data_IF_103781845656
#
_entry.id   IF_103781845656
#
_cell.length_a   1.000
_cell.length_b   1.000
_cell.length_c   1.000
_cell.angle_alpha   90.00
_cell.angle_beta   90.00
_cell.angle_gamma   90.00
#
_symmetry.space_group_name_H-M   'P 1'
#
loop_
_entity.id
_entity.type
_entity.pdbx_description
1 polymer ?
#
# COMPACT_ATOMS: atom_id res chain seq x y z
N UNK A 1 -47.09 -7.33 7.75
CA UNK A 1 -46.44 -6.28 7.08
C UNK A 1 -45.30 -5.92 7.40
N UNK A 2 -43.74 -6.59 7.04
CA UNK A 2 -42.72 -6.06 7.42
C UNK A 2 -41.94 -5.56 6.24
N UNK A 3 -41.45 -4.14 6.87
CA UNK A 3 -40.72 -3.91 5.50
C UNK A 3 -39.52 -4.22 5.31
N UNK A 4 -39.34 -5.21 4.19
CA UNK A 4 -37.72 -5.32 4.05
C UNK A 4 -36.80 -4.62 3.50
N UNK A 5 -35.87 -4.31 5.18
CA UNK A 5 -35.04 -3.04 4.18
C UNK A 5 -33.95 -3.89 3.05
N UNK A 6 -34.17 -3.08 1.68
CA UNK A 6 -33.59 -3.28 0.63
C UNK A 6 -32.35 -2.61 0.79
N UNK A 7 -31.17 -3.62 1.30
CA UNK A 7 -30.18 -2.83 1.40
C UNK A 7 -29.27 -2.76 -0.15
N UNK A 8 -29.35 -1.71 -0.54
CA UNK A 8 -28.13 -1.62 -2.00
C UNK A 8 -27.35 -2.21 -2.08
N UNK A 9 -26.83 -3.24 -2.55
CA UNK A 9 -25.60 -3.97 -2.91
C UNK A 9 -25.17 -3.33 -4.33
N UNK A 10 -24.61 -1.98 -4.31
CA UNK A 10 -24.26 -1.18 -4.87
C UNK A 10 -22.80 -0.79 -4.43
N UNK A 11 -21.91 -1.67 -4.99
CA UNK A 11 -20.43 -1.04 -5.05
C UNK A 11 -19.13 -1.68 -4.09
N UNK A 12 -19.83 -2.80 -3.17
CA UNK A 12 -18.62 -3.89 -2.75
C UNK A 12 -18.40 -4.46 -3.71
N UNK A 13 -17.15 -4.87 -4.36
CA UNK A 13 -16.21 -5.70 -4.94
C UNK A 13 -17.03 -6.86 -3.87
N UNK A 14 -16.95 -7.92 -4.63
CA UNK A 14 -17.62 -9.30 -4.07
C UNK A 14 -16.56 -9.52 -3.87
N UNK A 15 -16.54 -9.89 -2.09
CA UNK A 15 -15.32 -10.71 -1.52
C UNK A 15 -15.25 -12.20 -2.20
N UNK A 16 -14.73 -12.61 -2.72
CA UNK A 16 -14.45 -13.93 -3.40
C UNK A 16 -12.66 -14.36 -2.54
N UNK A 17 -13.83 -15.13 -1.29
CA UNK A 17 -12.78 -15.52 -0.36
C UNK A 17 -11.71 -17.27 -1.28
N UNK A 18 -11.61 -16.94 -2.50
CA UNK A 18 -11.39 -18.39 -2.88
C UNK A 18 -10.37 -18.52 -3.41
N UNK A 19 -9.34 -17.18 -3.83
CA UNK A 19 -7.61 -17.66 -4.12
C UNK A 19 -7.47 -16.67 -3.17
N UNK A 20 -7.05 -16.40 -2.16
CA UNK A 20 -5.18 -16.16 -1.87
C UNK A 20 -4.41 -15.37 -2.47
N UNK A 21 -4.82 -14.75 -3.10
CA UNK A 21 -3.36 -14.74 -4.10
C UNK A 21 -2.33 -15.15 -3.33
N UNK A 22 -1.31 -15.15 -4.15
CA UNK A 22 0.05 -15.63 -3.39
C UNK A 22 0.27 -13.68 -3.18
N UNK A 23 1.07 -13.40 -2.08
CA UNK A 23 1.59 -12.09 -2.18
C UNK A 23 2.86 -11.85 -3.11
N UNK A 24 2.69 -12.90 -3.07
CA UNK A 24 4.35 -12.66 -4.06
C UNK A 24 4.18 -12.92 -5.72
N UNK A 25 2.74 -13.22 -6.08
CA UNK A 25 2.54 -13.22 -7.53
C UNK A 25 1.92 -11.60 -7.76
N UNK A 26 2.66 -11.28 -8.72
CA UNK A 26 2.08 -10.17 -9.47
C UNK A 26 2.97 -9.25 -9.08
N UNK A 27 4.17 -8.68 -8.05
CA UNK A 27 4.85 -7.97 -8.07
C UNK A 27 6.16 -7.75 -8.15
N UNK A 28 6.60 -7.83 -9.95
CA UNK A 28 8.13 -8.27 -9.78
C UNK A 28 8.98 -7.29 -9.18
N UNK A 29 9.94 -7.18 -8.66
CA UNK A 29 11.10 -6.61 -8.10
C UNK A 29 10.73 -5.73 -6.33
N UNK A 30 9.33 -6.67 -5.66
CA UNK A 30 9.06 -6.28 -4.68
C UNK A 30 9.15 -7.49 -3.53
N UNK A 31 10.34 -7.02 -2.69
CA UNK A 31 10.41 -7.79 -1.48
C UNK A 31 9.92 -7.84 -0.46
N UNK A 32 8.92 -8.67 -0.22
CA UNK A 32 8.42 -8.97 1.48
C UNK A 32 9.11 -9.75 2.56
N UNK A 33 10.07 -8.87 3.85
CA UNK A 33 10.06 -9.18 4.84
C UNK A 33 9.23 -9.62 5.76
N UNK A 34 8.92 -11.11 5.63
CA UNK A 34 8.21 -11.23 6.18
C UNK A 34 8.33 -12.00 7.66
N UNK A 35 10.09 -12.17 7.12
CA UNK A 35 10.91 -12.78 8.57
C UNK A 35 10.28 -12.26 9.72
N UNK A 36 9.46 -13.05 10.76
CA UNK A 36 9.74 -12.56 12.33
C UNK A 36 10.89 -13.41 13.06
N UNK A 37 11.36 -12.64 14.05
CA UNK A 37 12.28 -13.68 15.16
C UNK A 37 11.72 -14.38 15.50
N UNK A 38 10.44 -15.08 15.94
CA UNK A 38 9.80 -15.96 16.12
C UNK A 38 8.44 -16.44 15.05
N UNK A 39 7.80 -17.55 14.71
CA UNK A 39 6.82 -17.57 14.16
C UNK A 39 5.53 -17.83 14.82
N UNK A 40 4.77 -16.75 14.38
CA UNK A 40 3.15 -16.10 15.28
C UNK A 40 2.01 -16.27 14.24
N UNK A 41 1.30 -16.85 15.23
CA UNK A 41 -0.47 -16.90 14.79
C UNK A 41 -1.00 -15.79 15.34
N UNK A 42 -1.50 -14.73 14.16
CA UNK A 42 -2.77 -14.01 14.84
C UNK A 42 -4.12 -14.21 15.52
N UNK A 43 -4.39 -15.57 15.83
CA UNK A 43 -5.80 -15.81 16.44
C UNK A 43 -4.92 -16.21 17.65
N UNK A 44 -4.10 -17.18 17.64
CA UNK A 44 -3.60 -17.68 19.18
C UNK A 44 -2.52 -16.92 19.67
N UNK A 45 -1.64 -16.16 19.39
CA UNK A 45 -0.75 -14.82 20.10
C UNK A 45 -1.79 -13.86 20.66
N UNK A 46 -0.58 -13.49 21.55
CA UNK A 46 -0.82 -12.21 22.58
C UNK A 46 -0.95 -10.93 21.44
N UNK A 47 -2.07 -9.98 21.34
CA UNK A 47 -1.98 -8.74 20.37
C UNK A 47 -0.81 -8.14 20.84
N UNK A 48 0.12 -7.88 22.64
CA UNK A 48 0.51 -7.16 22.73
C UNK A 48 2.16 -8.23 22.34
N UNK A 49 1.83 -9.23 22.20
CA UNK A 49 3.19 -9.72 21.46
C UNK A 49 3.72 -9.61 19.70
N UNK A 50 2.30 -9.75 19.53
CA UNK A 50 1.94 -9.43 17.47
C UNK A 50 2.64 -8.07 17.75
N UNK A 51 2.23 -7.34 18.49
CA UNK A 51 2.75 -5.84 18.38
C UNK A 51 4.13 -5.52 18.57
N UNK A 52 4.95 -6.13 19.85
CA UNK A 52 6.06 -6.07 19.51
C UNK A 52 6.97 -6.37 18.70
N UNK A 53 6.63 -7.59 17.87
CA UNK A 53 7.30 -8.02 16.86
C UNK A 53 6.74 -7.11 15.38
N UNK A 54 5.84 -6.47 15.19
CA UNK A 54 5.69 -5.63 14.40
C UNK A 54 6.56 -4.35 14.70
N UNK A 55 6.70 -3.97 15.46
CA UNK A 55 7.72 -2.84 16.51
C UNK A 55 9.26 -3.00 16.02
N UNK A 56 9.44 -4.18 15.85
CA UNK A 56 10.94 -4.82 15.74
C UNK A 56 11.17 -4.25 14.42
N UNK A 57 10.69 -5.18 13.31
CA UNK A 57 10.66 -5.26 12.09
C UNK A 57 10.30 -3.61 11.49
N UNK A 58 9.52 -2.91 11.68
CA UNK A 58 9.57 -1.22 11.93
C UNK A 58 10.50 -0.67 12.40
N UNK A 59 11.50 -0.86 13.36
CA UNK A 59 12.71 -0.20 14.09
C UNK A 59 14.03 -0.73 13.02
N UNK A 60 13.60 -1.88 12.45
CA UNK A 60 14.92 -2.19 11.33
C UNK A 60 15.41 -1.56 9.99
N UNK A 61 13.90 -0.87 9.53
CA UNK A 61 14.03 0.18 8.65
C UNK A 61 15.30 0.76 8.82
N UNK A 62 15.98 0.87 7.63
CA UNK A 62 17.21 1.67 7.58
C UNK A 62 16.97 3.10 7.83
N UNK A 63 17.99 3.98 8.67
CA UNK A 63 17.39 5.58 8.54
C UNK A 63 17.58 6.15 7.35
N UNK A 64 18.00 6.00 6.19
CA UNK A 64 18.85 6.46 5.25
C UNK A 64 17.52 5.41 3.89
N UNK A 65 16.75 4.54 4.65
CA UNK A 65 15.93 4.27 3.28
C UNK A 65 15.05 5.20 3.04
N UNK A 66 14.41 4.82 1.62
CA UNK A 66 13.97 5.75 0.91
C UNK A 66 11.79 5.60 1.53
N UNK A 67 11.46 6.49 2.33
CA UNK A 67 10.02 5.99 2.63
C UNK A 67 9.23 6.67 2.19
N UNK A 68 8.22 5.85 1.42
CA UNK A 68 6.64 6.89 0.50
C UNK A 68 5.31 6.26 1.36
N UNK A 69 4.81 7.00 1.22
CA UNK A 69 3.22 6.98 2.13
C UNK A 69 2.22 7.12 0.52
N UNK A 70 1.46 6.42 0.56
CA UNK A 70 0.66 6.52 -0.23
C UNK A 70 -0.83 6.21 0.40
N UNK A 71 -1.44 7.18 -0.34
CA UNK A 71 -3.34 7.06 -0.17
C UNK A 71 -3.69 7.36 -1.46
N UNK A 72 -5.55 6.61 -1.07
CA UNK A 72 -6.31 6.83 -2.43
C UNK A 72 -7.19 7.50 -1.25
N UNK A 73 -7.92 8.37 -2.14
CA UNK A 73 -9.05 9.69 -1.87
C UNK A 73 -10.40 9.67 -3.14
N UNK A 74 -11.18 9.54 -2.44
CA UNK A 74 -12.48 9.93 -3.07
C UNK A 74 -13.27 10.98 -2.97
N UNK A 75 -14.02 11.88 -3.43
CA UNK A 75 -14.90 12.86 -3.51
C UNK A 75 -15.75 12.51 -3.86
N UNK A 76 -17.18 12.46 -3.62
CA UNK A 76 -18.24 12.07 -4.85
C UNK A 76 -18.79 12.98 -5.68
N UNK A 77 -17.89 14.36 -6.15
CA UNK A 77 -18.79 15.61 -6.86
C UNK A 77 -17.54 15.15 -8.03
N UNK A 78 -16.41 14.97 -7.31
CA UNK A 78 -14.92 15.00 -7.91
C UNK A 78 -14.08 14.08 -8.51
N UNK A 79 -14.43 12.44 -8.20
CA UNK A 79 -13.90 11.58 -8.47
C UNK A 79 -12.94 11.32 -7.40
N UNK A 80 -12.38 10.35 -7.90
CA UNK A 80 -11.06 9.86 -6.89
C UNK A 80 -9.41 10.78 -7.57
N UNK A 81 -8.59 10.15 -6.15
CA UNK A 81 -7.08 10.91 -6.61
C UNK A 81 -5.99 10.02 -5.96
N UNK A 82 -4.91 9.94 -6.54
CA UNK A 82 -3.80 9.62 -5.91
C UNK A 82 -2.75 9.97 -5.28
N UNK A 83 -2.13 9.63 -3.90
CA UNK A 83 -1.37 11.10 -3.04
C UNK A 83 -0.19 9.64 -2.77
N UNK A 84 0.86 10.50 -3.21
CA UNK A 84 2.03 10.03 -2.61
C UNK A 84 2.63 11.11 -2.12
N UNK A 85 3.68 10.49 -0.65
CA UNK A 85 4.56 11.41 0.23
C UNK A 85 5.96 10.50 -0.05
N UNK A 86 6.85 11.36 -0.20
CA UNK A 86 7.95 10.80 -0.33
C UNK A 86 9.26 11.29 0.65
N UNK A 87 9.62 10.48 1.33
CA UNK A 87 10.74 11.34 2.66
C UNK A 87 12.26 10.33 1.94
N UNK A 88 13.41 11.65 1.43
CA UNK A 88 14.94 10.87 1.28
C UNK A 88 15.53 11.50 1.59
N UNK A 89 16.46 11.43 2.68
CA UNK A 89 17.67 12.31 2.92
C UNK A 89 17.05 13.67 3.54
N UNK A 90 16.30 13.57 4.41
CA UNK A 90 15.78 15.11 4.95
C UNK A 90 14.97 15.35 3.93
N UNK A 91 15.07 15.50 2.70
CA UNK A 91 14.12 15.96 1.80
C UNK A 91 12.81 15.36 1.91
N UNK A 92 11.25 16.49 1.05
CA UNK A 92 10.64 15.55 1.03
C UNK A 92 9.70 16.13 -0.32
N UNK A 93 8.81 15.10 -1.07
CA UNK A 93 8.16 15.29 -1.86
C UNK A 93 6.40 14.84 -2.01
N UNK A 94 5.81 15.46 -2.83
CA UNK A 94 4.25 15.30 -2.79
C UNK A 94 4.29 14.86 -4.19
N UNK A 95 3.56 13.70 -4.49
CA UNK A 95 2.64 13.90 -5.57
C UNK A 95 1.53 13.58 -5.57
N UNK A 96 0.75 14.51 -6.33
CA UNK A 96 -1.23 14.33 -6.12
C UNK A 96 -1.38 13.80 -7.88
N UNK A 97 -2.54 13.07 -7.57
CA UNK A 97 -3.09 13.24 -9.39
C UNK A 97 -4.48 12.95 -9.43
N UNK A 98 -5.73 13.13 -10.12
CA UNK A 98 -6.58 12.65 -10.31
C UNK A 98 -7.16 11.57 -10.92
N UNK A 99 -7.38 10.70 -11.00
CA UNK A 99 -7.57 9.25 -11.19
C UNK A 99 -8.91 9.33 -12.44
N UNK A 100 -8.54 8.92 -13.04
CA UNK A 100 -9.81 8.20 -14.08
C UNK A 100 -11.36 8.45 -13.54
N UNK A 101 -12.06 8.43 -13.67
CA UNK A 101 -13.56 8.49 -13.50
C UNK A 101 -13.87 6.99 -13.40
N UNK A 102 -14.61 6.70 -12.30
CA UNK A 102 -15.20 5.63 -12.00
C UNK A 102 -14.44 4.43 -10.90
N UNK A 103 -13.51 5.02 -10.84
CA UNK A 103 -12.13 4.33 -10.26
C UNK A 103 -12.56 4.34 -8.60
N UNK A 104 -12.24 3.19 -7.93
CA UNK A 104 -12.64 3.29 -6.59
C UNK A 104 -11.45 3.96 -5.32
N UNK A 105 -11.58 3.51 -4.14
CA UNK A 105 -10.78 4.13 -3.28
C UNK A 105 -9.61 3.25 -3.17
N UNK A 106 -9.77 2.14 -3.60
CA UNK A 106 -9.06 1.14 -3.55
C UNK A 106 -8.18 0.69 -4.82
N UNK A 107 -8.89 1.15 -5.31
CA UNK A 107 -7.93 1.48 -7.23
C UNK A 107 -6.91 2.61 -6.97
N UNK A 108 -7.61 3.76 -6.28
CA UNK A 108 -6.52 4.76 -6.07
C UNK A 108 -5.49 4.33 -5.43
N UNK A 109 -5.53 3.48 -4.29
CA UNK A 109 -4.77 3.31 -3.68
C UNK A 109 -3.29 2.32 -4.17
N UNK A 110 -3.87 1.51 -4.96
CA UNK A 110 -2.67 0.75 -5.50
C UNK A 110 -1.89 1.32 -6.79
N UNK A 111 -3.10 2.97 -7.57
CA UNK A 111 -2.32 3.63 -8.60
C UNK A 111 -1.17 4.05 -7.47
N UNK A 112 -1.74 4.54 -6.56
CA UNK A 112 -0.64 5.43 -5.47
C UNK A 112 0.54 4.64 -5.21
N UNK A 113 0.59 3.04 -4.80
CA UNK A 113 1.80 2.35 -5.10
C UNK A 113 2.14 2.09 -6.30
N UNK A 114 2.05 1.62 -7.60
CA UNK A 114 2.27 1.67 -8.55
C UNK A 114 3.60 3.25 -8.83
N UNK A 115 2.37 3.86 -9.23
CA UNK A 115 3.18 5.44 -9.54
C UNK A 115 4.63 5.63 -8.36
N UNK A 116 4.23 5.56 -7.07
CA UNK A 116 5.96 5.06 -5.92
C UNK A 116 6.70 4.10 -6.19
N UNK A 117 6.24 3.18 -7.12
CA UNK A 117 6.69 1.80 -7.23
C UNK A 117 8.40 2.62 -8.69
N UNK A 118 7.40 3.14 -9.31
CA UNK A 118 7.68 3.70 -11.12
C UNK A 118 8.99 4.90 -10.69
N UNK A 119 8.48 6.26 -9.39
CA UNK A 119 9.49 6.19 -9.13
C UNK A 119 10.86 5.89 -8.48
N UNK A 120 10.70 5.11 -7.64
CA UNK A 120 12.12 4.89 -7.33
C UNK A 120 12.78 4.00 -8.20
N UNK A 121 11.81 3.14 -9.09
CA UNK A 121 12.88 2.61 -10.03
C UNK A 121 13.77 3.39 -11.23
N UNK A 122 12.95 5.07 -11.50
CA UNK A 122 13.34 5.97 -12.17
C UNK A 122 14.87 6.13 -11.23
N UNK A 123 14.73 6.83 -10.25
CA UNK A 123 15.69 7.93 -9.29
C UNK A 123 16.67 6.45 -8.84
N UNK A 124 16.42 5.27 -8.90
CA UNK A 124 17.53 4.29 -8.96
C UNK A 124 18.36 4.14 -10.22
N UNK A 125 17.57 3.90 -11.11
CA UNK A 125 18.13 4.14 -12.27
C UNK A 125 19.06 5.05 -13.05
N UNK A 126 18.55 6.78 -12.47
CA UNK A 126 19.78 7.89 -12.76
C UNK A 126 20.73 7.54 -12.16
N UNK A 127 20.95 6.75 -11.12
CA UNK A 127 22.15 6.80 -10.36
C UNK A 127 23.26 6.10 -10.49
N UNK A 128 22.92 5.36 -11.31
CA UNK A 128 23.97 4.42 -12.10
C UNK A 128 24.53 5.01 -12.98
N UNK A 129 24.21 6.23 -13.86
CA UNK A 129 24.97 6.31 -14.85
C UNK A 129 26.16 7.60 -14.17
N UNK A 130 26.16 8.09 -12.89
CA UNK A 130 26.85 8.79 -12.81
C UNK A 130 28.34 7.99 -12.32
N UNK A 131 27.87 6.72 -12.10
CA UNK A 131 28.95 6.66 -11.30
C UNK A 131 30.14 5.37 -11.60
N UNK A 132 30.51 6.04 -13.22
CA UNK A 132 31.69 5.52 -13.91
C UNK A 132 32.74 5.96 -14.59
#
# INVERSE_FOLDING_TARGET
MLASAHLLESNVEQHILIQCVDPFDGLPNVYFHTDLSDQVNKQDDLPVYLKQLAFEIINDIPADAIKMYTDGSKNEKVGTGSGIYIISNSNYMKIQRRNPDGCSVFRSKLIAINESLDYIATVTAGNEIDSN
#
